data_IF_679654910531
#
_entry.id   IF_679654910531
#
_cell.length_a   1.000
_cell.length_b   1.000
_cell.length_c   1.000
_cell.angle_alpha   90.00
_cell.angle_beta   90.00
_cell.angle_gamma   90.00
#
_symmetry.space_group_name_H-M   'P 1'
#
loop_
_entity.id
_entity.type
_entity.pdbx_description
1 polymer ?
#
# COMPACT_ATOMS: atom_id res chain seq x y z
N UNK A 1 21.23 -4.58 -5.37
CA UNK A 1 20.15 -4.96 -4.37
C UNK A 1 19.54 -6.37 -4.66
N UNK A 2 18.94 -7.19 -3.70
CA UNK A 2 18.59 -8.82 -3.65
C UNK A 2 17.09 -8.33 -4.78
N UNK A 3 16.71 -9.87 -5.29
CA UNK A 3 15.82 -9.98 -5.72
C UNK A 3 14.44 -9.87 -4.92
N UNK A 4 14.87 -10.15 -3.72
CA UNK A 4 13.56 -10.14 -2.58
C UNK A 4 13.49 -8.93 -2.19
N UNK A 5 14.04 -7.96 -1.83
CA UNK A 5 13.33 -6.79 -1.45
C UNK A 5 12.63 -6.05 -2.27
N UNK A 6 13.15 -6.15 -3.61
CA UNK A 6 11.79 -5.47 -4.85
C UNK A 6 10.53 -6.59 -4.37
N UNK A 7 10.16 -7.87 -4.38
CA UNK A 7 9.07 -8.78 -4.25
C UNK A 7 8.62 -8.18 -2.87
N UNK A 8 8.93 -8.10 -1.57
CA UNK A 8 8.37 -7.65 -1.11
C UNK A 8 8.26 -6.42 -0.61
N UNK A 9 8.67 -5.43 -1.47
CA UNK A 9 7.95 -3.60 -1.41
C UNK A 9 6.72 -3.73 -2.54
N UNK A 10 6.47 -4.41 -3.83
CA UNK A 10 5.46 -5.50 -4.23
C UNK A 10 4.64 -5.58 -3.41
N UNK A 11 5.07 -6.61 -3.01
CA UNK A 11 3.36 -7.43 -1.92
C UNK A 11 3.01 -6.16 -0.90
N UNK A 12 4.30 -5.79 -0.79
CA UNK A 12 3.85 -4.78 0.72
C UNK A 12 2.52 -3.64 -0.36
N UNK A 13 3.01 -3.16 -0.96
CA UNK A 13 2.29 -1.82 -1.57
C UNK A 13 1.01 -2.49 -2.23
N UNK A 14 1.02 -3.76 -3.38
CA UNK A 14 0.28 -4.17 -3.67
C UNK A 14 -0.60 -4.80 -2.80
N UNK A 15 -0.66 -5.39 -1.87
CA UNK A 15 -1.43 -5.44 -0.84
C UNK A 15 -2.40 -4.23 0.07
N UNK A 16 -2.06 -2.95 0.04
CA UNK A 16 -2.20 -1.77 0.60
C UNK A 16 -3.41 -0.92 -0.72
N UNK A 17 -3.46 -1.34 -1.37
CA UNK A 17 -4.01 -0.86 -2.85
C UNK A 17 -5.35 -1.96 -2.84
N UNK A 18 -5.32 -2.98 -2.76
CA UNK A 18 -6.33 -4.09 -2.44
C UNK A 18 -7.08 -3.63 -1.38
N UNK A 19 -6.13 -3.26 -0.19
CA UNK A 19 -7.59 -3.29 0.79
C UNK A 19 -7.74 -1.73 0.85
N UNK A 20 -6.95 -1.13 0.48
CA UNK A 20 -7.51 0.12 -0.07
C UNK A 20 -9.20 0.22 -0.92
N UNK A 21 -8.90 -0.52 -2.21
CA UNK A 21 -10.19 -1.16 -2.65
C UNK A 21 -11.20 -1.54 -2.28
N UNK A 22 -10.86 -2.69 -1.14
CA UNK A 22 -12.16 -3.02 -0.80
C UNK A 22 -12.78 -2.36 0.15
N UNK A 23 -12.31 -1.33 0.92
CA UNK A 23 -12.97 0.04 1.87
C UNK A 23 -13.95 0.72 0.63
N UNK A 24 -12.76 1.31 -0.30
CA UNK A 24 -14.34 1.80 -1.67
C UNK A 24 -15.42 0.80 -1.85
N UNK A 25 -15.48 -0.38 -1.83
CA UNK A 25 -16.15 -0.86 -2.59
C UNK A 25 -17.51 -1.17 -1.48
N UNK A 26 -16.98 -1.53 -0.52
CA UNK A 26 -17.76 -1.84 0.98
C UNK A 26 -18.50 -0.09 1.20
N UNK A 27 -17.98 1.03 0.85
CA UNK A 27 -18.23 2.33 1.27
C UNK A 27 -19.29 2.42 -0.04
N UNK A 28 -19.73 1.74 -1.24
CA UNK A 28 -20.53 2.13 -2.38
C UNK A 28 -21.39 1.10 -2.49
N UNK A 29 -21.13 -0.22 -1.38
CA UNK A 29 -22.09 -1.23 -1.46
C UNK A 29 -23.22 -0.73 -0.37
N UNK A 30 -22.86 -0.13 0.80
CA UNK A 30 -23.19 0.47 1.95
C UNK A 30 -24.21 1.64 1.83
N UNK A 31 -24.34 2.06 0.53
CA UNK A 31 -24.79 3.19 0.10
C UNK A 31 -24.77 4.70 0.78
N UNK A 32 -23.71 4.91 1.23
CA UNK A 32 -22.83 5.69 2.12
C UNK A 32 -22.75 7.21 1.24
N UNK A 33 -23.47 7.80 0.72
CA UNK A 33 -23.47 8.77 -0.02
C UNK A 33 -22.83 9.52 0.33
N UNK A 34 -22.81 10.25 1.77
CA UNK A 34 -21.66 11.02 2.47
C UNK A 34 -20.06 11.33 1.95
N UNK A 35 -19.80 9.80 1.81
CA UNK A 35 -18.02 9.89 2.15
C UNK A 35 -17.63 9.54 0.65
N UNK A 36 -17.88 10.23 -0.34
CA UNK A 36 -16.53 10.30 -1.70
C UNK A 36 -14.86 11.12 -1.10
N UNK A 37 -14.66 10.08 -0.42
CA UNK A 37 -13.84 10.32 -0.20
C UNK A 37 -12.15 10.41 -1.24
N UNK A 38 -12.06 11.87 -2.16
CA UNK A 38 -11.84 11.37 -3.72
C UNK A 38 -9.67 11.74 -2.69
N UNK A 39 -9.61 11.69 -1.87
CA UNK A 39 -8.25 11.45 -1.45
C UNK A 39 -7.65 10.00 -1.38
N UNK A 40 -8.71 9.02 -1.28
CA UNK A 40 -8.85 7.63 -0.97
C UNK A 40 -8.52 6.83 -2.49
N UNK A 41 -9.37 7.64 -3.19
CA UNK A 41 -9.30 6.99 -4.74
C UNK A 41 -7.93 7.67 -5.37
N UNK A 42 -7.54 8.66 -5.05
CA UNK A 42 -6.45 9.60 -5.28
C UNK A 42 -4.88 8.50 -5.25
N UNK A 43 -5.12 8.11 -3.59
CA UNK A 43 -4.19 7.53 -2.94
C UNK A 43 -3.93 6.17 -3.72
N UNK A 44 -4.85 5.26 -4.26
CA UNK A 44 -5.25 4.07 -4.81
C UNK A 44 -4.73 4.46 -6.29
N UNK A 45 -4.84 5.50 -7.10
CA UNK A 45 -4.19 5.52 -8.43
C UNK A 45 -2.86 6.16 -8.18
N UNK A 46 -2.38 6.57 -7.07
CA UNK A 46 -0.86 7.09 -7.21
C UNK A 46 -0.34 6.11 -6.72
N UNK A 47 -0.86 5.09 -5.87
CA UNK A 47 0.02 3.58 -5.31
C UNK A 47 -0.04 2.69 -6.51
N UNK A 48 -1.00 2.70 -7.18
CA UNK A 48 -0.87 1.98 -8.85
C UNK A 48 -0.23 2.39 -9.44
N UNK A 49 -0.12 3.44 -9.87
CA UNK A 49 1.20 4.15 -10.85
C UNK A 49 2.73 4.23 -10.14
N UNK A 50 3.33 4.11 -8.82
CA UNK A 50 4.37 3.67 -8.15
C UNK A 50 4.90 2.40 -8.55
N UNK A 51 4.25 1.55 -8.40
CA UNK A 51 3.47 -0.06 -8.30
C UNK A 51 4.21 -0.29 -10.12
N UNK A 52 3.35 0.46 -10.86
CA UNK A 52 3.67 0.07 -12.70
C UNK A 52 5.44 0.90 -12.52
N UNK A 53 5.43 1.95 -12.31
CA UNK A 53 6.50 2.72 -12.37
C UNK A 53 7.59 1.76 -11.80
N UNK A 54 8.04 0.86 -10.97
CA UNK A 54 8.75 0.08 -10.69
C UNK A 54 8.93 -0.75 -11.32
N UNK A 55 7.61 -1.50 -11.61
CA UNK A 55 7.64 -2.91 -12.98
C UNK A 55 8.57 -2.38 -14.18
N UNK A 56 8.21 -1.06 -14.59
CA UNK A 56 8.72 -0.57 -15.94
C UNK A 56 10.11 0.07 -15.25
N UNK A 57 10.79 -0.08 -14.46
CA UNK A 57 11.99 0.45 -14.41
C UNK A 57 12.72 -0.88 -13.82
N UNK A 58 12.40 -2.22 -13.68
CA UNK A 58 12.73 -3.20 -13.55
C UNK A 58 12.76 -3.73 -15.03
N UNK A 59 12.32 -3.37 -15.77
CA UNK A 59 12.18 -3.89 -17.31
C UNK A 59 13.49 -3.94 -18.32
N UNK A 60 13.65 -2.34 -17.52
CA UNK A 60 14.44 -1.41 -18.29
C UNK A 60 16.01 -1.65 -17.28
N UNK A 61 15.99 -2.47 -16.66
CA UNK A 61 17.33 -2.83 -16.15
C UNK A 61 17.73 -2.24 -14.72
N UNK A 62 17.12 -1.13 -14.29
CA UNK A 62 17.34 -0.25 -13.60
C UNK A 62 16.76 -0.42 -11.95
N UNK A 63 16.76 -1.91 -11.64
CA UNK A 63 16.55 -2.13 -10.91
C UNK A 63 17.13 -1.79 -8.97
N UNK A 64 18.05 -0.87 -9.49
CA UNK A 64 18.19 0.01 -7.58
C UNK A 64 17.12 1.00 -7.38
N UNK A 65 16.84 1.38 -8.42
CA UNK A 65 15.92 2.72 -8.77
C UNK A 65 14.59 2.51 -8.25
N UNK A 66 13.89 1.46 -9.07
CA UNK A 66 12.91 0.17 -8.95
C UNK A 66 12.50 0.37 -7.79
N UNK A 67 13.38 -0.33 -6.89
CA UNK A 67 13.76 -1.17 -5.61
C UNK A 67 13.33 0.16 -4.31
N UNK A 68 14.09 1.46 -4.72
CA UNK A 68 14.54 2.72 -3.61
C UNK A 68 12.38 2.96 -3.63
N UNK A 69 11.88 3.75 -5.46
CA UNK A 69 10.77 3.79 -5.41
C UNK A 69 9.36 2.51 -4.38
N UNK A 70 9.77 1.90 -4.89
CA UNK A 70 8.91 0.79 -3.83
C UNK A 70 8.84 1.12 -2.21
N UNK A 71 9.92 1.19 -2.15
CA UNK A 71 10.31 1.34 -0.84
C UNK A 71 9.57 2.94 0.23
N UNK A 72 10.05 3.54 -0.79
CA UNK A 72 9.13 4.96 -0.58
C UNK A 72 7.97 5.20 0.38
N UNK A 73 6.86 3.95 -0.17
CA UNK A 73 5.26 4.02 0.52
C UNK A 73 5.45 2.95 1.36
N UNK A 74 6.55 1.47 1.20
CA UNK A 74 6.39 0.35 1.77
C UNK A 74 6.95 0.53 3.12
N UNK A 75 7.42 1.38 3.50
CA UNK A 75 8.55 1.32 5.05
C UNK A 75 7.25 2.35 5.81
N UNK A 76 6.24 3.32 5.49
CA UNK A 76 5.45 3.68 5.85
C UNK A 76 4.28 2.93 6.17
N UNK A 77 3.90 2.63 5.30
CA UNK A 77 2.98 1.43 5.40
C UNK A 77 3.21 0.15 6.59
N UNK A 78 4.45 -0.69 6.39
CA UNK A 78 4.91 -1.48 7.50
C UNK A 78 4.82 -0.85 8.95
N UNK A 79 6.15 0.44 8.77
CA UNK A 79 5.92 0.91 10.25
C UNK A 79 4.45 1.14 10.55
N UNK A 80 3.36 1.53 10.08
CA UNK A 80 1.71 1.72 10.30
C UNK A 80 1.47 -0.17 11.15
N UNK A 81 1.68 -0.40 10.32
CA UNK A 81 0.90 -1.95 10.56
C UNK A 81 1.58 -2.91 11.70
N UNK A 82 3.11 -2.62 11.85
CA UNK A 82 3.87 -2.70 12.67
C UNK A 82 3.46 -2.55 14.28
N UNK A 83 3.03 -0.89 14.14
CA UNK A 83 2.36 -0.56 15.28
C UNK A 83 0.89 -0.73 15.77
N UNK A 84 -0.42 -0.73 14.54
CA UNK A 84 -0.99 -1.71 14.44
C UNK A 84 -1.14 -2.78 16.07
N UNK A 85 -0.72 -3.71 14.80
CA UNK A 85 0.02 -4.93 15.45
C UNK A 85 0.50 -5.14 17.10
N UNK A 86 1.19 -4.17 17.13
CA UNK A 86 1.95 -4.11 18.62
C UNK A 86 0.86 -2.86 19.30
N UNK A 87 -0.63 -2.45 19.29
CA UNK A 87 -1.33 -1.76 19.95
C UNK A 87 -2.23 -3.18 20.27
N UNK A 88 -2.44 -4.22 19.15
CA UNK A 88 -3.72 -5.26 19.39
C UNK A 88 -3.00 -5.82 20.16
N UNK A 89 -2.10 -6.69 20.40
CA UNK A 89 -1.42 -7.18 21.13
C UNK A 89 -1.27 -6.97 22.77
N UNK A 90 -0.74 -5.26 22.63
CA UNK A 90 -0.14 -4.84 24.17
C UNK A 90 -1.54 -4.59 24.94
N UNK A 91 -2.61 -3.87 24.10
CA UNK A 91 -3.77 -3.43 24.94
C UNK A 91 -4.92 -4.53 24.03
N UNK A 92 -5.29 -5.95 23.89
CA UNK A 92 -6.23 -6.36 23.66
C UNK A 92 -7.66 -6.07 24.05
N UNK A 93 -7.80 -4.98 24.76
CA UNK A 93 -8.93 -4.66 25.47
C UNK A 93 -9.50 -3.38 24.93
N UNK A 94 -8.88 -2.62 23.97
CA UNK A 94 -9.33 -1.05 23.11
C UNK A 94 -10.20 -1.62 22.36
N UNK A 95 -11.13 -2.39 22.22
CA UNK A 95 -12.52 -3.16 21.32
C UNK A 95 -13.64 -1.86 21.40
#
# INVERSE_FOLDING_TARGET
>A
MPKFFFFSGLIIDGLAVLIALGFVVADVLKGRSGTNNPTMFLAIIAMAAIIFGAVYLKSIGKMSVANVLLWIPGFPLLAYGFFVLLFIILKPDMR
#
